data_IF_255151760385
#
_entry.id   IF_255151760385
#
_cell.length_a   1.000
_cell.length_b   1.000
_cell.length_c   1.000
_cell.angle_alpha   90.00
_cell.angle_beta   90.00
_cell.angle_gamma   90.00
#
_symmetry.space_group_name_H-M   'P 1'
#
loop_
_entity.id
_entity.type
_entity.pdbx_description
1 polymer ?
#
# COMPACT_ATOMS: atom_id res chain seq x y z
N UNK A 1 20.97 26.52 11.03
CA UNK A 1 21.74 25.76 9.95
C UNK A 1 21.54 24.06 10.48
N UNK A 2 21.96 23.95 11.34
CA UNK A 2 21.77 22.99 11.60
C UNK A 2 20.23 21.98 11.36
N UNK A 3 19.07 22.86 12.02
CA UNK A 3 18.19 22.35 11.22
C UNK A 3 17.85 22.10 10.18
N UNK A 4 18.47 22.56 9.52
CA UNK A 4 18.45 21.92 7.92
C UNK A 4 18.42 21.10 7.72
N UNK A 5 19.80 20.53 8.68
CA UNK A 5 20.49 19.41 8.24
C UNK A 5 19.36 18.22 9.22
N UNK A 6 18.78 19.11 9.78
CA UNK A 6 17.58 17.84 10.28
C UNK A 6 16.33 17.80 9.45
N UNK A 7 16.10 18.69 8.94
CA UNK A 7 15.39 18.14 7.83
C UNK A 7 15.62 17.27 6.78
N UNK A 8 16.73 17.55 6.18
CA UNK A 8 17.22 16.78 5.72
C UNK A 8 17.04 15.43 5.57
N UNK A 9 17.25 15.12 7.35
CA UNK A 9 17.53 13.69 7.71
C UNK A 9 16.41 12.84 7.85
N UNK A 10 15.19 14.12 7.58
CA UNK A 10 14.12 13.52 7.48
C UNK A 10 13.49 13.25 6.08
N UNK A 11 14.20 14.03 5.25
CA UNK A 11 14.05 13.32 3.68
C UNK A 11 14.76 12.18 3.78
N UNK A 12 15.73 11.91 4.41
CA UNK A 12 16.39 10.03 4.24
C UNK A 12 15.10 9.57 4.55
N UNK A 13 14.47 9.13 5.36
CA UNK A 13 13.38 8.81 5.26
C UNK A 13 13.22 8.21 3.85
N UNK A 14 12.79 9.19 3.51
CA UNK A 14 12.52 9.43 1.57
C UNK A 14 13.09 8.72 1.06
N UNK A 15 14.37 8.28 1.69
CA UNK A 15 15.58 7.53 0.47
C UNK A 15 14.60 5.43 0.55
N UNK A 16 13.64 5.55 1.40
CA UNK A 16 13.29 3.78 1.80
C UNK A 16 11.95 4.19 0.48
N UNK A 17 11.68 4.67 -0.37
CA UNK A 17 10.95 5.33 -1.84
C UNK A 17 9.31 5.74 -1.00
N UNK A 18 8.44 5.07 -0.80
CA UNK A 18 7.00 5.74 -0.10
C UNK A 18 7.14 6.55 1.02
N UNK A 19 6.90 7.79 1.37
CA UNK A 19 6.35 7.75 2.46
C UNK A 19 6.29 6.76 3.78
N UNK A 20 6.52 7.56 4.98
CA UNK A 20 6.44 6.68 6.08
C UNK A 20 5.15 6.27 6.24
N UNK A 21 4.11 7.19 5.77
CA UNK A 21 2.86 7.12 6.25
C UNK A 21 2.51 6.05 5.57
N UNK A 22 3.15 6.25 3.97
CA UNK A 22 2.53 5.37 3.26
C UNK A 22 3.00 3.54 3.58
N UNK A 23 3.96 3.73 3.61
CA UNK A 23 5.29 2.32 3.89
C UNK A 23 4.37 1.78 5.37
N UNK A 24 4.05 2.64 6.17
CA UNK A 24 3.18 1.76 7.24
C UNK A 24 1.63 1.21 7.12
N UNK A 25 0.99 2.15 6.24
CA UNK A 25 -0.53 1.86 5.63
C UNK A 25 -0.05 0.61 4.66
N UNK A 26 0.83 0.38 4.09
CA UNK A 26 1.42 -0.93 3.22
C UNK A 26 1.38 -2.12 3.98
N UNK A 27 2.05 -2.07 5.06
CA UNK A 27 2.05 -3.21 5.95
C UNK A 27 1.02 -3.42 6.88
N UNK A 28 -0.10 -2.63 6.89
CA UNK A 28 -1.03 -2.63 7.62
C UNK A 28 -2.40 -3.40 6.44
N UNK A 29 -2.07 -3.04 5.41
CA UNK A 29 -2.86 -4.11 3.92
C UNK A 29 -2.38 -5.48 4.47
N UNK A 30 -1.12 -5.39 4.29
CA UNK A 30 -0.86 -6.72 4.31
C UNK A 30 -1.34 -7.73 5.39
N UNK A 31 -0.93 -7.33 6.54
CA UNK A 31 -1.48 -7.42 7.90
C UNK A 31 -2.75 -8.35 7.43
N UNK A 32 -3.78 -7.51 7.15
CA UNK A 32 -5.01 -8.22 6.42
C UNK A 32 -5.58 -9.33 5.48
N UNK A 33 -4.17 -8.81 3.90
CA UNK A 33 -4.66 -9.77 3.38
C UNK A 33 -3.55 -10.61 3.03
N UNK A 34 -2.58 -10.40 3.49
CA UNK A 34 -2.04 -11.61 3.75
C UNK A 34 -1.32 -11.98 5.10
N UNK A 35 -1.80 -12.53 5.87
CA UNK A 35 -1.05 -12.63 7.22
C UNK A 35 0.24 -13.62 7.59
N UNK A 36 0.02 -14.56 6.18
CA UNK A 36 0.97 -15.56 6.33
C UNK A 36 1.95 -15.30 5.70
N UNK A 37 2.56 -14.17 5.01
CA UNK A 37 3.42 -13.83 4.04
C UNK A 37 3.61 -14.74 3.03
N UNK A 38 2.26 -15.48 2.37
CA UNK A 38 2.35 -16.24 1.39
C UNK A 38 2.58 -15.29 0.43
N UNK A 39 2.53 -14.46 -0.21
CA UNK A 39 2.23 -13.78 -1.55
C UNK A 39 3.03 -12.01 -1.33
N UNK A 40 2.79 -11.75 -0.16
CA UNK A 40 3.41 -10.36 0.22
C UNK A 40 4.44 -10.38 1.33
N UNK A 41 5.13 -11.68 1.11
CA UNK A 41 6.34 -12.01 1.73
C UNK A 41 7.60 -10.85 1.18
N UNK A 42 7.97 -9.79 0.25
CA UNK A 42 9.05 -9.38 -0.04
C UNK A 42 8.55 -8.23 0.85
N UNK A 43 7.35 -7.89 1.40
CA UNK A 43 7.44 -6.53 1.63
C UNK A 43 7.49 -6.40 3.05
N UNK A 44 9.29 -5.85 3.19
CA UNK A 44 9.45 -5.68 4.55
C UNK A 44 10.25 -4.68 4.96
N UNK A 45 10.11 -4.90 5.70
CA UNK A 45 10.05 -2.96 6.58
C UNK A 45 11.14 -2.47 6.70
N UNK A 46 12.32 -3.14 5.98
CA UNK A 46 13.26 -2.43 6.09
C UNK A 46 14.02 -2.12 4.60
N UNK A 47 13.04 -2.83 3.40
CA UNK A 47 13.47 -1.95 2.39
C UNK A 47 12.76 -0.99 1.41
N UNK A 48 12.79 -0.84 0.29
CA UNK A 48 12.34 0.32 -0.44
C UNK A 48 10.81 -0.02 -0.97
N UNK A 49 9.92 0.49 0.21
CA UNK A 49 8.51 0.17 -0.35
C UNK A 49 7.82 0.51 -1.79
N UNK A 50 8.77 1.56 -2.61
CA UNK A 50 8.58 1.72 -3.55
C UNK A 50 8.89 0.60 -5.05
N UNK A 51 9.69 -0.27 -4.38
CA UNK A 51 10.07 -1.68 -5.00
C UNK A 51 9.22 -2.83 -5.05
N UNK A 52 8.50 -3.17 -3.83
CA UNK A 52 7.57 -3.72 -3.54
C UNK A 52 7.14 -4.27 -4.71
N UNK A 53 6.73 -5.66 -4.79
CA UNK A 53 5.77 -6.64 -6.26
C UNK A 53 4.18 -5.69 -5.53
N UNK A 54 4.05 -5.33 -6.92
CA UNK A 54 2.76 -4.68 -6.81
C UNK A 54 2.54 -2.97 -6.77
N UNK A 55 3.56 -2.91 -6.29
CA UNK A 55 3.47 -1.18 -6.01
C UNK A 55 4.13 -0.71 -7.08
N UNK A 56 3.57 0.89 -7.30
CA UNK A 56 4.44 1.79 -8.22
C UNK A 56 4.13 2.87 -7.68
N UNK A 57 5.29 3.60 -7.74
CA UNK A 57 5.15 5.11 -7.24
C UNK A 57 5.19 6.43 -8.39
N UNK A 58 5.13 7.39 -8.12
CA UNK A 58 5.18 8.45 -9.27
C UNK A 58 6.72 9.01 -9.01
N UNK A 59 7.41 9.12 -10.38
CA UNK A 59 9.29 9.05 -10.05
C UNK A 59 9.11 10.61 -9.26
N UNK A 60 8.78 11.52 -9.64
CA UNK A 60 8.83 12.77 -8.98
C UNK A 60 8.95 12.96 -7.20
N UNK A 61 6.97 11.97 -6.75
CA UNK A 61 6.98 12.23 -5.69
C UNK A 61 7.15 11.50 -4.86
N UNK A 62 7.84 10.15 -5.20
CA UNK A 62 7.56 8.81 -4.66
C UNK A 62 6.86 8.38 -3.65
N UNK A 63 5.41 9.42 -4.39
CA UNK A 63 4.39 8.53 -3.39
C UNK A 63 3.36 7.57 -4.21
N UNK A 64 2.77 6.76 -3.27
CA UNK A 64 2.25 5.55 -4.46
C UNK A 64 1.48 6.09 -5.18
N UNK A 65 1.12 5.36 -6.78
CA UNK A 65 -0.18 6.09 -7.17
C UNK A 65 -0.37 4.15 -8.04
N UNK A 66 -0.15 3.35 -7.77
CA UNK A 66 -0.58 2.54 -8.46
C UNK A 66 -0.27 1.34 -7.04
N UNK A 67 -1.16 0.44 -6.97
CA UNK A 67 -0.93 -0.45 -5.92
C UNK A 67 -1.86 -2.02 -6.67
N UNK A 68 -1.27 -3.14 -6.71
CA UNK A 68 -2.06 -4.04 -7.69
C UNK A 68 -1.90 -5.09 -6.34
N UNK A 69 -2.51 -6.12 -6.17
CA UNK A 69 -3.02 -6.79 -4.69
C UNK A 69 -3.54 -8.21 -5.50
N UNK A 70 -3.57 -8.13 -7.16
CA UNK A 70 -4.49 -9.37 -7.60
C UNK A 70 -3.98 -11.09 -6.74
N UNK A 71 -5.16 -11.39 -6.43
CA UNK A 71 -5.16 -12.63 -5.74
C UNK A 71 -3.82 -13.06 -4.88
N UNK A 72 -4.03 -11.57 -4.13
CA UNK A 72 -2.69 -11.92 -2.74
C UNK A 72 -3.22 -12.40 -1.47
N UNK A 73 -4.50 -12.41 -1.41
CA UNK A 73 -4.71 -13.25 0.01
C UNK A 73 -5.24 -14.94 -0.42
N UNK A 74 -5.00 -15.49 0.61
CA UNK A 74 -5.22 -17.10 0.84
C UNK A 74 -6.80 -17.23 0.59
N UNK A 75 -7.15 -18.25 -0.23
CA UNK A 75 -8.68 -18.59 -0.10
C UNK A 75 -8.97 -19.19 1.08
N UNK A 76 -7.96 -19.75 2.15
CA UNK A 76 -8.34 -20.45 3.17
C UNK A 76 -9.00 -19.55 3.85
N UNK A 77 -8.74 -18.22 4.11
CA UNK A 77 -8.97 -17.27 5.05
C UNK A 77 -10.08 -17.10 4.87
N UNK A 78 -10.96 -17.36 3.80
CA UNK A 78 -12.41 -17.05 3.96
C UNK A 78 -12.32 -15.06 3.06
N UNK A 79 -13.96 -15.09 2.66
CA UNK A 79 -14.43 -13.62 2.63
C UNK A 79 -14.12 -12.36 3.43
N UNK A 80 -13.64 -11.19 2.74
CA UNK A 80 -13.78 -10.19 4.07
C UNK A 80 -14.25 -8.95 3.07
N UNK A 81 -14.60 -7.59 4.22
CA UNK A 81 -15.57 -6.84 3.46
C UNK A 81 -14.30 -5.61 3.44
N UNK A 82 -14.29 -4.67 2.68
CA UNK A 82 -12.90 -3.98 2.40
C UNK A 82 -13.54 -2.83 3.30
N UNK A 83 -12.65 -2.10 4.58
CA UNK A 83 -12.52 -0.87 4.65
C UNK A 83 -12.02 0.13 3.88
N UNK A 84 -12.60 1.03 3.33
CA UNK A 84 -11.76 1.93 2.11
C UNK A 84 -10.73 2.81 2.72
N UNK A 85 -11.21 3.33 4.70
CA UNK A 85 -10.25 4.22 4.82
C UNK A 85 -8.59 3.85 5.30
N UNK A 86 -8.71 2.48 5.03
CA UNK A 86 -6.94 1.71 4.49
C UNK A 86 -6.51 2.34 3.63
N UNK A 87 -7.07 3.07 2.70
CA UNK A 87 -6.19 3.81 1.68
C UNK A 87 -6.38 4.94 1.59
N UNK A 88 -6.52 5.61 2.95
CA UNK A 88 -6.20 7.31 3.22
C UNK A 88 -5.32 8.22 3.01
N UNK A 89 -3.86 7.02 3.43
CA UNK A 89 -2.71 7.47 3.81
C UNK A 89 -2.12 7.68 2.37
N UNK A 90 -2.98 7.47 1.16
CA UNK A 90 -2.02 6.83 -0.24
C UNK A 90 -3.18 8.24 -0.66
N UNK A 91 -2.19 9.03 -0.98
CA UNK A 91 -3.06 10.16 -1.24
C UNK A 91 -3.11 11.08 -2.56
N UNK A 92 -2.14 9.90 -2.91
CA UNK A 92 -2.13 10.09 -4.63
C UNK A 92 -2.46 8.73 -5.53
N UNK A 93 -2.68 8.00 -5.17
CA UNK A 93 -3.20 6.42 -5.42
C UNK A 93 -4.54 7.06 -6.99
N UNK A 94 -4.10 6.51 -7.93
CA UNK A 94 -4.65 6.38 -8.84
C UNK A 94 -5.14 5.30 -9.50
N UNK A 95 -5.08 4.14 -8.71
CA UNK A 95 -5.61 2.84 -9.07
C UNK A 95 -5.49 1.70 -8.45
N UNK A 96 -6.40 0.50 -8.29
CA UNK A 96 -6.26 0.00 -7.20
C UNK A 96 -6.77 -1.47 -7.80
N UNK A 97 -6.42 -2.45 -7.56
CA UNK A 97 -6.55 -3.73 -8.15
C UNK A 97 -6.55 -4.50 -7.07
N UNK A 98 -7.64 -4.97 -6.45
CA UNK A 98 -8.03 -5.82 -5.59
C UNK A 98 -8.70 -7.13 -6.15
N UNK A 99 -8.68 -7.12 -7.53
CA UNK A 99 -9.15 -8.65 -7.68
C UNK A 99 -8.80 -9.71 -7.26
N UNK A 100 -9.84 -10.84 -7.41
CA UNK A 100 -9.40 -12.17 -6.71
C UNK A 100 -8.68 -12.42 -5.12
N UNK A 101 -9.69 -11.46 -4.11
CA UNK A 101 -8.56 -11.70 -3.31
C UNK A 101 -10.85 -11.86 -2.32
N UNK A 102 -11.74 -12.13 -2.49
CA UNK A 102 -12.36 -13.07 -1.64
C UNK A 102 -13.50 -11.49 -1.22
N UNK A 103 -13.19 -10.16 -1.75
CA UNK A 103 -13.68 -9.24 -1.41
C UNK A 103 -15.48 -9.70 -1.36
N UNK A 104 -16.06 -9.28 0.06
CA UNK A 104 -17.63 -9.39 -0.12
C UNK A 104 -18.22 -7.97 -0.43
N UNK A 105 -17.26 -6.51 -0.09
CA UNK A 105 -18.14 -5.74 -0.12
C UNK A 105 -17.10 -4.84 0.46
N UNK A 106 -17.64 -3.40 -0.08
CA UNK A 106 -16.68 -2.37 0.74
C UNK A 106 -17.75 -1.16 1.70
N UNK A 107 -17.13 -1.06 2.59
CA UNK A 107 -17.47 -0.49 3.78
C UNK A 107 -18.00 1.35 3.54
N UNK A 108 -17.03 1.73 3.13
CA UNK A 108 -17.09 3.25 2.36
C UNK A 108 -17.59 3.42 0.90
N UNK A 109 -17.67 4.51 0.23
CA UNK A 109 -17.15 5.17 -1.22
C UNK A 109 -16.36 5.32 -1.72
N UNK A 110 -15.64 4.98 -2.76
CA UNK A 110 -14.26 4.82 -3.15
C UNK A 110 -14.30 5.37 -4.24
N UNK A 111 -14.70 6.73 -4.42
CA UNK A 111 -15.28 7.05 -6.00
C UNK A 111 -13.69 8.01 -6.41
N UNK A 112 -12.06 7.89 -4.78
CA UNK A 112 -11.81 8.60 -5.46
C UNK A 112 -10.83 8.30 -6.56
N UNK A 113 -10.68 7.00 -6.44
CA UNK A 113 -10.49 6.26 -8.02
C UNK A 113 -10.20 5.06 -8.03
N UNK A 114 -9.60 4.62 -9.16
CA UNK A 114 -10.05 3.22 -9.70
C UNK A 114 -10.26 1.94 -9.11
N UNK A 115 -10.99 1.58 -8.82
CA UNK A 115 -10.85 0.08 -7.83
C UNK A 115 -11.53 -0.91 -8.74
N UNK A 116 -10.44 -2.28 -9.00
CA UNK A 116 -10.85 -3.13 -9.25
C UNK A 116 -10.78 -4.64 -8.24
N UNK A 117 -12.16 -5.00 -8.08
CA UNK A 117 -12.61 -5.75 -6.91
C UNK A 117 -12.93 -7.24 -7.40
N UNK A 118 -12.76 -7.13 -9.07
CA UNK A 118 -13.05 -9.11 -9.49
C UNK A 118 -12.88 -9.85 -8.47
#
# INVERSE_FOLDING_TARGET
>A
MLLALLTLVGEWCGSYGCSEEERIGLLEIKALIDPNHLSLGDWVDSSNCCEWPGIECDNTTRRVIQLSLFGARDQSLGDWVLNASLFLPFKELQSLDLSSNGLFGCSENEGRFNIVLI
#
